data_IF_758266699202
#
_entry.id   IF_758266699202
#
_cell.length_a   1.000
_cell.length_b   1.000
_cell.length_c   1.000
_cell.angle_alpha   90.00
_cell.angle_beta   90.00
_cell.angle_gamma   90.00
#
_symmetry.space_group_name_H-M   'P 1'
#
loop_
_entity.id
_entity.type
_entity.pdbx_description
1 polymer ?
#
# COMPACT_ATOMS: atom_id res chain seq x y z
N UNK A 1 -1.18 -2.99 28.51
CA UNK A 1 -0.08 -4.01 27.49
C UNK A 1 0.42 -2.07 27.19
N UNK A 2 0.55 -0.94 27.38
CA UNK A 2 1.34 0.05 27.00
C UNK A 2 2.43 -0.02 27.87
N UNK A 3 2.63 -0.38 29.10
CA UNK A 3 3.34 -0.31 30.01
C UNK A 3 5.15 -0.57 29.90
N UNK A 4 5.19 -1.86 28.80
CA UNK A 4 6.33 -2.25 28.39
C UNK A 4 7.32 -1.55 27.69
N UNK A 5 6.86 -0.62 26.65
CA UNK A 5 7.97 -0.11 25.77
C UNK A 5 7.84 1.58 25.90
N UNK A 6 8.31 1.75 27.69
CA UNK A 6 8.09 3.44 27.85
C UNK A 6 9.59 3.63 27.55
N UNK A 7 10.53 3.37 26.81
CA UNK A 7 11.58 4.20 26.85
C UNK A 7 13.06 2.77 25.77
N UNK A 8 12.84 2.05 25.72
CA UNK A 8 13.62 0.70 25.01
C UNK A 8 12.76 -0.02 23.88
N UNK A 9 13.53 0.03 22.84
CA UNK A 9 12.93 -1.18 21.82
C UNK A 9 13.54 -2.48 21.80
N UNK A 10 13.07 -3.65 22.10
CA UNK A 10 13.95 -5.01 22.46
C UNK A 10 13.28 -5.71 21.46
N UNK A 11 11.93 -5.39 20.90
CA UNK A 11 10.82 -6.67 19.80
C UNK A 11 10.95 -5.82 18.82
N UNK A 12 10.51 -5.99 17.43
CA UNK A 12 10.26 -5.55 16.71
C UNK A 12 8.81 -4.75 16.28
N UNK A 13 7.96 -5.36 17.42
CA UNK A 13 6.97 -4.78 17.93
C UNK A 13 7.00 -3.45 18.20
N UNK A 14 8.47 -3.71 19.54
CA UNK A 14 8.53 -2.05 19.92
C UNK A 14 8.82 -1.68 18.79
N UNK A 15 9.72 -1.91 18.14
CA UNK A 15 10.79 -0.70 16.75
C UNK A 15 9.11 -0.04 15.78
N UNK A 16 8.37 -0.80 15.79
CA UNK A 16 6.93 -0.83 15.06
C UNK A 16 6.36 0.19 15.74
N UNK A 17 6.36 0.38 16.76
CA UNK A 17 5.27 0.76 17.81
C UNK A 17 5.95 2.39 18.07
N UNK A 18 7.15 2.49 17.74
CA UNK A 18 8.51 3.88 17.90
C UNK A 18 8.58 4.60 16.83
N UNK A 19 8.60 3.81 15.68
CA UNK A 19 8.45 4.36 14.33
C UNK A 19 6.94 4.78 14.14
N UNK A 20 5.63 4.20 13.96
CA UNK A 20 4.55 4.52 14.21
C UNK A 20 4.24 6.00 14.36
N UNK A 21 4.59 6.13 15.44
CA UNK A 21 4.61 7.37 16.73
C UNK A 21 5.72 8.81 15.92
N UNK A 22 6.77 8.50 15.27
CA UNK A 22 8.07 9.21 14.74
C UNK A 22 7.42 10.54 13.64
N UNK A 23 7.07 11.46 13.89
CA UNK A 23 6.32 12.44 12.94
C UNK A 23 6.89 12.29 11.72
N UNK A 24 5.93 12.24 10.57
CA UNK A 24 5.80 12.35 9.30
C UNK A 24 6.28 11.07 8.90
N UNK A 25 6.09 9.92 9.57
CA UNK A 25 5.51 8.33 9.36
C UNK A 25 4.42 8.06 9.59
N UNK A 26 3.75 7.61 8.74
CA UNK A 26 1.87 6.97 8.00
C UNK A 26 1.89 5.96 8.37
N UNK A 27 3.27 4.47 8.24
CA UNK A 27 2.95 3.26 8.95
C UNK A 27 4.52 2.65 8.69
N UNK A 28 4.36 2.36 9.38
CA UNK A 28 5.91 1.33 9.66
C UNK A 28 5.26 -0.08 9.33
N UNK A 29 6.67 -1.16 8.93
CA UNK A 29 6.75 -2.80 9.59
C UNK A 29 8.04 -2.99 10.00
N UNK A 30 8.08 -3.66 10.96
CA UNK A 30 9.48 -4.19 11.23
C UNK A 30 9.81 -5.52 11.05
N UNK A 31 10.72 -6.25 11.41
CA UNK A 31 11.40 -7.63 10.86
C UNK A 31 13.01 -7.42 11.37
N UNK A 32 13.09 -8.72 12.44
CA UNK A 32 14.32 -9.48 12.90
C UNK A 32 14.94 -10.21 11.69
N UNK A 33 16.12 -10.05 11.06
CA UNK A 33 16.65 -11.23 9.95
C UNK A 33 17.01 -12.26 11.08
N UNK A 34 16.54 -13.47 10.79
CA UNK A 34 17.22 -14.44 11.29
C UNK A 34 18.26 -15.20 11.64
N UNK A 35 19.28 -15.69 12.30
CA UNK A 35 19.96 -15.61 12.78
C UNK A 35 21.07 -14.16 13.11
N UNK A 36 20.03 -12.66 13.06
CA UNK A 36 21.07 -11.81 13.29
C UNK A 36 20.57 -10.88 14.81
N UNK A 37 20.94 -9.68 15.03
CA UNK A 37 20.74 -8.61 15.99
C UNK A 37 20.64 -7.44 14.75
N UNK A 38 19.77 -7.85 13.87
CA UNK A 38 19.47 -6.31 12.80
C UNK A 38 18.04 -6.57 12.53
N UNK A 39 17.61 -5.30 12.93
CA UNK A 39 15.77 -5.10 12.77
C UNK A 39 16.19 -4.22 11.37
N UNK A 40 14.97 -4.60 10.82
CA UNK A 40 14.43 -3.51 9.81
C UNK A 40 13.31 -3.36 9.81
N UNK A 41 13.71 -1.55 9.92
CA UNK A 41 12.45 -0.88 10.09
C UNK A 41 12.35 -0.37 8.49
N UNK A 42 10.78 -0.65 7.54
CA UNK A 42 9.94 -0.25 6.72
C UNK A 42 8.99 1.03 6.75
N UNK A 43 9.12 2.23 6.48
CA UNK A 43 8.54 3.25 6.93
C UNK A 43 7.99 3.64 5.10
N UNK A 44 6.09 4.16 5.97
CA UNK A 44 6.17 4.78 4.54
C UNK A 44 5.83 6.49 5.10
N UNK A 45 6.04 7.67 4.51
CA UNK A 45 6.08 8.62 4.95
C UNK A 45 4.41 9.09 4.44
N UNK A 46 3.76 10.17 5.46
CA UNK A 46 2.78 10.66 5.22
C UNK A 46 2.10 10.95 4.05
N UNK A 47 3.26 11.46 3.16
CA UNK A 47 3.22 12.24 1.84
C UNK A 47 3.56 11.74 0.92
N UNK A 48 3.64 10.17 0.95
CA UNK A 48 4.68 9.03 0.40
C UNK A 48 4.02 9.52 -1.23
N UNK A 49 5.00 9.56 -2.21
CA UNK A 49 4.74 9.57 -3.92
C UNK A 49 4.76 8.74 -4.42
N UNK A 50 5.08 7.37 -3.86
CA UNK A 50 6.13 6.13 -4.69
C UNK A 50 7.40 6.66 -4.88
N UNK A 51 7.99 7.48 -4.90
CA UNK A 51 9.49 7.44 -4.72
C UNK A 51 10.34 6.87 -3.44
N UNK A 52 11.25 6.38 -3.74
CA UNK A 52 12.15 5.65 -2.32
C UNK A 52 13.30 7.07 -2.36
N UNK A 53 13.20 8.09 -2.83
CA UNK A 53 14.63 9.58 -2.98
C UNK A 53 13.86 10.28 -2.31
N UNK A 54 14.14 11.31 -1.70
CA UNK A 54 13.85 12.61 -0.79
C UNK A 54 13.63 12.23 0.24
N UNK A 55 13.53 11.17 0.98
CA UNK A 55 13.07 10.98 2.66
C UNK A 55 14.92 10.86 3.31
N UNK A 56 15.92 11.18 3.02
CA UNK A 56 17.01 10.91 3.77
C UNK A 56 17.33 11.80 4.93
N UNK A 57 16.09 12.73 5.27
CA UNK A 57 16.13 13.28 6.27
C UNK A 57 15.17 12.53 7.14
N UNK A 58 13.92 12.18 6.77
CA UNK A 58 13.32 11.37 7.81
C UNK A 58 14.08 9.92 8.42
N UNK A 59 14.58 8.88 7.61
CA UNK A 59 15.68 7.92 7.62
C UNK A 59 16.41 8.07 8.64
N UNK A 60 17.38 9.14 8.50
CA UNK A 60 18.28 9.46 9.08
C UNK A 60 17.75 10.01 10.45
N UNK A 61 16.79 10.91 11.02
CA UNK A 61 16.25 10.79 12.01
C UNK A 61 15.56 9.78 12.84
N UNK A 62 14.96 9.49 12.10
CA UNK A 62 14.12 8.00 12.73
C UNK A 62 15.02 6.88 13.06
N UNK A 63 16.53 7.03 12.33
CA UNK A 63 17.23 5.94 12.81
C UNK A 63 17.98 6.41 14.26
N UNK A 64 18.64 8.08 14.19
CA UNK A 64 19.13 8.46 15.42
C UNK A 64 17.79 8.14 16.53
N UNK A 65 16.93 8.40 16.19
CA UNK A 65 16.02 8.43 17.37
C UNK A 65 15.62 6.88 17.95
N UNK A 66 15.55 5.65 16.55
CA UNK A 66 15.57 4.33 17.03
C UNK A 66 16.88 3.82 17.80
N UNK A 67 18.15 4.40 17.55
CA UNK A 67 19.43 4.16 18.21
C UNK A 67 19.76 4.23 19.96
N UNK A 68 18.97 5.75 20.18
CA UNK A 68 18.60 6.17 21.44
C UNK A 68 18.01 4.64 22.14
N UNK A 69 17.02 4.21 21.57
CA UNK A 69 16.07 2.81 22.45
C UNK A 69 16.45 1.63 22.56
N UNK A 70 17.40 1.52 21.34
CA UNK A 70 17.98 0.30 21.15
C UNK A 70 18.68 -0.37 22.20
N UNK A 71 18.44 -1.78 21.96
CA UNK A 71 19.50 -2.52 23.13
C UNK A 71 20.93 -2.37 22.01
N UNK A 72 22.01 -2.22 23.45
CA UNK A 72 23.14 -2.29 22.85
C UNK A 72 23.62 -3.68 22.23
N UNK A 73 24.38 -3.69 20.83
CA UNK A 73 24.36 -4.69 19.96
C UNK A 73 23.37 -5.24 19.18
N UNK A 74 22.16 -3.97 19.08
CA UNK A 74 21.34 -4.38 17.90
C UNK A 74 21.50 -3.27 16.58
N UNK A 75 21.30 -3.88 15.40
CA UNK A 75 21.42 -2.90 14.01
C UNK A 75 20.12 -2.36 14.02
N UNK A 76 20.03 -1.06 14.06
CA UNK A 76 19.16 -0.59 13.04
C UNK A 76 18.76 -0.21 11.54
N UNK A 77 18.09 -0.64 10.98
CA UNK A 77 18.29 -0.10 9.39
C UNK A 77 16.51 -0.08 8.62
N UNK A 78 16.49 1.61 8.85
CA UNK A 78 15.41 2.34 8.31
C UNK A 78 15.57 2.46 6.52
N UNK A 79 14.52 1.57 6.18
CA UNK A 79 14.12 2.08 4.58
C UNK A 79 13.22 2.32 4.41
N UNK A 80 12.57 3.23 2.51
CA UNK A 80 11.55 3.08 2.28
C UNK A 80 11.46 2.09 1.36
N UNK A 81 10.27 1.59 1.52
CA UNK A 81 9.48 -0.10 0.35
C UNK A 81 9.57 0.43 -0.97
N UNK A 82 9.68 -0.08 -1.91
CA UNK A 82 9.63 0.40 -3.15
C UNK A 82 8.00 -0.03 -4.12
N UNK A 83 7.69 1.22 -4.64
CA UNK A 83 6.56 0.77 -5.50
C UNK A 83 5.82 -0.08 -6.08
N UNK A 84 5.38 -0.79 -5.98
CA UNK A 84 4.98 -1.88 -6.82
C UNK A 84 3.37 -1.42 -7.32
N UNK A 85 3.85 -0.77 -8.91
CA UNK A 85 2.57 -0.18 -9.37
C UNK A 85 1.79 -1.20 -10.72
N UNK A 86 0.62 -1.22 -9.20
CA UNK A 86 -0.42 -1.89 -10.57
C UNK A 86 -1.59 -1.33 -11.55
N UNK A 87 -1.46 -1.59 -12.55
CA UNK A 87 -2.10 -1.54 -14.19
C UNK A 87 -3.79 -2.34 -14.30
N UNK A 88 -4.74 -1.41 -14.14
CA UNK A 88 -6.07 -1.93 -14.29
C UNK A 88 -6.71 -1.27 -15.68
N UNK A 89 -7.19 -2.51 -16.25
CA UNK A 89 -8.19 -2.11 -17.41
C UNK A 89 -9.36 -2.77 -17.14
N UNK A 90 -10.58 -2.36 -18.04
CA UNK A 90 -11.97 -2.42 -17.51
C UNK A 90 -12.90 -1.87 -18.45
N UNK A 91 -13.89 -2.89 -18.40
CA UNK A 91 -15.01 -3.09 -19.69
C UNK A 91 -16.23 -2.05 -18.19
N UNK A 92 -16.82 -1.17 -18.74
CA UNK A 92 -17.71 -0.86 -17.84
C UNK A 92 -19.13 -0.83 -18.87
N UNK A 93 -20.68 -0.84 -17.77
CA UNK A 93 -21.65 -0.37 -19.06
C UNK A 93 -23.17 0.07 -17.27
N UNK A 94 -23.39 1.17 -17.66
CA UNK A 94 -23.97 2.18 -16.82
C UNK A 94 -25.37 1.58 -16.81
N UNK A 95 -25.81 2.02 -15.78
CA UNK A 95 -27.52 1.72 -15.46
C UNK A 95 -28.88 2.65 -16.25
N UNK A 96 -29.40 2.35 -17.00
CA UNK A 96 -29.86 3.36 -17.49
C UNK A 96 -30.65 4.27 -16.89
N UNK A 97 -30.74 5.90 -16.69
CA UNK A 97 -30.46 6.69 -15.96
C UNK A 97 -29.51 7.52 -14.83
N UNK A 98 -28.22 6.72 -15.50
CA UNK A 98 -26.72 7.17 -14.89
C UNK A 98 -26.03 7.83 -16.03
N UNK A 99 -25.23 9.22 -15.43
CA UNK A 99 -24.08 9.64 -16.55
C UNK A 99 -22.99 8.41 -16.62
N UNK A 100 -22.41 8.05 -17.52
CA UNK A 100 -21.98 6.87 -17.70
C UNK A 100 -20.51 7.38 -16.99
N UNK A 101 -19.76 8.45 -17.83
CA UNK A 101 -18.75 9.24 -17.55
C UNK A 101 -19.12 9.87 -15.55
N UNK A 102 -19.59 10.26 -15.12
CA UNK A 102 -19.69 10.21 -13.68
C UNK A 102 -19.69 8.87 -13.03
N UNK A 103 -20.22 7.42 -13.67
CA UNK A 103 -20.28 6.27 -13.29
C UNK A 103 -18.29 6.16 -13.23
N UNK A 104 -18.21 6.42 -14.32
CA UNK A 104 -16.34 5.56 -14.60
C UNK A 104 -15.85 6.47 -13.90
N UNK A 105 -15.76 8.22 -13.45
CA UNK A 105 -14.89 8.80 -12.41
C UNK A 105 -14.88 7.78 -10.95
N UNK A 106 -16.23 7.70 -10.79
CA UNK A 106 -15.91 6.94 -9.45
C UNK A 106 -15.65 5.44 -9.27
N UNK A 107 -15.75 4.72 -10.42
CA UNK A 107 -14.89 3.81 -10.62
C UNK A 107 -13.69 4.17 -10.94
N UNK A 108 -13.16 4.85 -11.16
CA UNK A 108 -11.79 4.81 -11.08
C UNK A 108 -10.90 5.69 -10.15
N UNK A 109 -11.63 6.24 -9.10
CA UNK A 109 -11.27 7.05 -8.03
C UNK A 109 -11.74 5.82 -6.86
N UNK A 110 -12.74 5.07 -6.85
CA UNK A 110 -12.41 3.67 -5.77
C UNK A 110 -11.23 2.63 -6.41
N UNK A 111 -10.79 2.55 -7.26
CA UNK A 111 -9.68 1.94 -7.74
C UNK A 111 -8.26 2.76 -6.93
N UNK A 112 -8.57 3.85 -7.37
CA UNK A 112 -6.77 4.21 -7.28
C UNK A 112 -7.02 4.21 -5.46
N UNK A 113 -8.28 4.42 -4.59
CA UNK A 113 -8.63 4.72 -2.96
C UNK A 113 -8.18 3.26 -2.75
N UNK A 114 -8.37 2.18 -3.57
CA UNK A 114 -8.15 0.98 -3.29
C UNK A 114 -6.82 0.79 -3.34
N UNK A 115 -6.03 0.77 -4.36
CA UNK A 115 -4.35 0.95 -4.51
C UNK A 115 -3.76 2.01 -3.65
N UNK A 116 -4.54 2.57 -3.25
CA UNK A 116 -3.57 4.17 -1.97
C UNK A 116 -2.85 2.99 -1.23
N UNK A 117 -1.59 3.07 -0.72
CA UNK A 117 -1.16 2.55 0.79
C UNK A 117 -1.20 3.08 1.33
N UNK A 118 -1.73 4.61 1.68
CA UNK A 118 -1.70 5.26 2.76
C UNK A 118 -3.45 5.69 2.96
N UNK A 119 -4.35 5.02 2.65
CA UNK A 119 -5.46 4.82 2.77
C UNK A 119 -5.91 4.28 4.03
N UNK A 120 -6.96 5.55 4.82
CA UNK A 120 -7.17 4.96 6.52
C UNK A 120 -8.41 4.63 6.02
N UNK A 121 -9.07 3.94 7.01
CA UNK A 121 -10.44 2.94 7.58
C UNK A 121 -10.79 3.92 8.27
N UNK A 122 -11.96 4.45 7.74
CA UNK A 122 -12.61 5.48 8.08
C UNK A 122 -13.16 5.11 10.21
N UNK A 123 -13.29 3.64 10.33
CA UNK A 123 -13.85 3.26 11.85
C UNK A 123 -12.97 2.89 12.61
N UNK A 124 -11.38 2.62 11.99
CA UNK A 124 -10.32 1.83 12.93
C UNK A 124 -9.13 2.96 13.22
N UNK A 125 -9.20 4.32 12.07
CA UNK A 125 -7.83 5.16 12.03
C UNK A 125 -7.01 4.46 11.84
N UNK A 126 -6.74 3.43 11.25
CA UNK A 126 -5.82 2.86 10.92
C UNK A 126 -5.57 2.75 8.87
N UNK A 127 -4.15 2.54 8.89
CA UNK A 127 -3.95 2.11 7.35
C UNK A 127 -4.63 0.97 7.10
N UNK A 128 -5.17 0.87 5.57
CA UNK A 128 -6.14 -0.24 5.59
C UNK A 128 -5.12 -1.63 4.81
N UNK A 129 -3.83 -1.42 4.49
CA UNK A 129 -2.92 -2.20 4.45
C UNK A 129 -1.41 -1.97 4.89
N UNK A 130 -1.45 -3.39 5.14
CA UNK A 130 0.63 -2.79 5.49
C UNK A 130 1.13 -3.08 4.46
N UNK A 131 2.88 -2.64 4.64
CA UNK A 131 3.54 -2.98 3.90
C UNK A 131 3.87 -4.76 3.19
N UNK A 132 4.15 -5.21 2.00
CA UNK A 132 4.49 -6.44 1.80
C UNK A 132 3.02 -7.29 1.68
N UNK A 133 1.26 -6.32 1.83
CA UNK A 133 -0.08 -7.24 1.56
C UNK A 133 -0.06 -7.26 -0.22
N UNK A 134 -0.51 -8.27 0.11
CA UNK A 134 -0.59 -8.74 -1.51
C UNK A 134 -2.08 -8.66 -2.21
N UNK A 135 -2.11 -8.32 -3.45
CA UNK A 135 -3.70 -7.60 -3.82
C UNK A 135 -4.67 -8.65 -4.59
N UNK A 136 -5.30 -8.26 -4.08
CA UNK A 136 -6.57 -9.96 -4.68
C UNK A 136 -7.88 -8.62 -5.48
N UNK A 137 -7.39 -9.51 -6.68
CA UNK A 137 -8.71 -9.13 -7.87
C UNK A 137 -10.29 -9.13 -7.65
N UNK A 138 -10.35 -10.43 -6.55
CA UNK A 138 -12.04 -10.08 -6.11
C UNK A 138 -12.44 -9.30 -5.24
N UNK A 139 -11.27 -8.96 -4.35
CA UNK A 139 -11.53 -7.66 -3.45
C UNK A 139 -11.89 -6.38 -3.83
N UNK A 140 -11.10 -5.96 -5.06
CA UNK A 140 -11.06 -4.88 -5.62
C UNK A 140 -12.36 -4.74 -6.54
N UNK A 141 -12.88 -5.89 -7.23
CA UNK A 141 -14.20 -5.58 -8.05
C UNK A 141 -15.39 -5.93 -7.27
N UNK A 142 -15.39 -6.39 -5.93
CA UNK A 142 -16.42 -6.26 -4.70
C UNK A 142 -16.72 -4.89 -4.67
N UNK A 143 -15.70 -4.07 -4.23
CA UNK A 143 -15.30 -3.08 -4.26
C UNK A 143 -16.04 -1.97 -4.89
N UNK A 144 -15.58 -1.96 -6.44
CA UNK A 144 -16.27 -1.78 -7.39
C UNK A 144 -17.67 -2.10 -7.57
N UNK A 145 -18.36 -2.98 -7.57
CA UNK A 145 -19.74 -3.41 -7.82
C UNK A 145 -20.37 -2.81 -6.88
N UNK A 146 -19.76 -2.54 -5.42
CA UNK A 146 -21.09 -1.46 -4.78
C UNK A 146 -20.98 -0.23 -5.43
N UNK A 147 -20.30 0.47 -5.99
CA UNK A 147 -20.87 1.39 -6.31
C UNK A 147 -22.22 1.49 -7.51
N UNK A 148 -22.93 2.63 -7.46
CA UNK A 148 -24.09 2.76 -7.73
C UNK A 148 -24.07 2.95 -9.12
N UNK A 149 -25.37 2.92 -10.04
CA UNK A 149 -24.76 2.82 -11.73
C UNK A 149 -24.73 1.91 -12.23
N UNK A 150 -23.66 0.78 -12.01
CA UNK A 150 -23.14 0.07 -12.38
C UNK A 150 -24.17 -1.20 -13.11
N UNK A 151 -24.34 -1.86 -13.92
CA UNK A 151 -24.98 -2.72 -14.27
C UNK A 151 -23.99 -3.68 -14.64
N UNK A 152 -23.15 -3.21 -15.69
CA UNK A 152 -21.69 -4.49 -15.64
C UNK A 152 -20.54 -4.18 -15.59
N UNK A 153 -19.31 -4.66 -14.74
CA UNK A 153 -18.26 -4.60 -14.85
C UNK A 153 -17.29 -5.24 -14.96
N UNK A 154 -16.10 -5.67 -15.68
CA UNK A 154 -15.56 -6.72 -15.74
C UNK A 154 -13.65 -6.11 -15.77
N UNK A 155 -12.73 -6.75 -15.19
CA UNK A 155 -11.58 -6.14 -15.50
C UNK A 155 -11.16 -7.08 -16.62
N UNK A 156 -10.29 -6.37 -17.54
CA UNK A 156 -9.80 -6.79 -18.40
C UNK A 156 -8.39 -7.48 -18.40
N UNK A 157 -7.56 -6.20 -17.53
CA UNK A 157 -6.24 -6.87 -17.61
C UNK A 157 -6.11 -6.11 -15.96
N UNK A 158 -5.58 -6.64 -15.49
CA UNK A 158 -4.85 -6.90 -13.72
C UNK A 158 -3.65 -7.30 -13.97
N UNK A 159 -2.60 -6.24 -13.25
CA UNK A 159 -1.07 -6.92 -13.78
C UNK A 159 -0.62 -5.61 -13.06
N UNK A 160 1.23 -6.00 -13.00
CA UNK A 160 1.71 -4.78 -12.39
C UNK A 160 3.11 -4.05 -14.51
N UNK A 161 2.69 -4.57 -15.37
CA UNK A 161 2.99 -4.38 -16.63
C UNK A 161 1.71 -3.58 -16.86
N UNK A 162 1.58 -2.47 -17.92
CA UNK A 162 1.05 -1.95 -18.71
C UNK A 162 0.74 -2.66 -19.77
N UNK A 163 -0.23 -2.99 -19.84
CA UNK A 163 -0.85 -3.80 -21.33
C UNK A 163 -0.13 -3.90 -22.26
N UNK A 164 0.76 -4.52 -22.99
CA UNK A 164 1.20 -4.22 -24.50
C UNK A 164 0.37 -4.88 -25.88
N UNK A 165 -0.88 -4.86 -25.49
CA UNK A 165 -1.56 -5.37 -26.66
C UNK A 165 -2.59 -6.66 -26.31
N UNK A 166 -1.85 -7.76 -25.57
CA UNK A 166 -2.55 -8.78 -25.11
C UNK A 166 -2.80 -8.05 -23.46
N UNK A 167 -3.93 -8.48 -23.52
CA UNK A 167 -4.09 -8.11 -21.28
C UNK A 167 -3.75 -9.59 -21.03
N UNK A 168 -3.14 -9.06 -19.55
CA UNK A 168 -3.36 -10.56 -18.70
C UNK A 168 -3.83 -10.16 -17.67
N UNK A 169 -4.40 -10.88 -16.77
CA UNK A 169 -5.90 -11.09 -15.75
C UNK A 169 -5.06 -11.91 -14.85
N UNK A 170 -4.21 -11.30 -13.76
CA UNK A 170 -3.96 -12.02 -12.47
C UNK A 170 -5.11 -11.96 -11.32
N UNK A 171 -5.60 -12.53 -10.64
CA UNK A 171 -6.24 -13.60 -9.68
C UNK A 171 -5.75 -12.71 -8.55
N UNK A 172 -4.58 -12.97 -8.14
CA UNK A 172 -3.68 -11.75 -7.19
C UNK A 172 -2.21 -11.72 -7.83
N UNK A 173 -1.84 -10.14 -7.61
CA UNK A 173 -0.51 -9.77 -7.57
C UNK A 173 0.23 -9.69 -6.33
N UNK A 174 1.25 -10.22 -6.33
CA UNK A 174 1.85 -11.14 -4.83
C UNK A 174 2.65 -9.45 -4.59
N UNK A 175 2.58 -9.30 -3.50
CA UNK A 175 3.53 -7.89 -2.95
C UNK A 175 5.04 -8.23 -2.14
N UNK A 176 6.01 -8.34 -2.73
CA UNK A 176 6.97 -9.09 -2.22
C UNK A 176 7.51 -8.31 -1.08
N UNK A 177 8.04 -9.05 0.36
CA UNK A 177 8.41 -8.45 1.63
C UNK A 177 9.35 -9.71 1.98
N UNK A 178 10.51 -9.36 1.55
CA UNK A 178 11.66 -10.07 2.09
C UNK A 178 12.30 -8.87 3.14
N UNK A 179 13.88 -9.78 3.48
CA UNK A 179 14.90 -9.06 4.67
C UNK A 179 15.01 -7.62 3.57
N UNK A 180 15.15 -8.35 2.05
CA UNK A 180 16.32 -6.83 1.18
C UNK A 180 15.52 -6.80 0.19
N UNK A 181 14.29 -7.21 0.37
CA UNK A 181 12.91 -5.92 -0.92
C UNK A 181 11.92 -6.27 -0.27
N UNK A 182 11.27 -5.32 0.40
CA UNK A 182 10.14 -4.56 0.55
C UNK A 182 9.33 -3.81 -0.58
N UNK A 183 8.02 -4.07 -0.97
CA UNK A 183 7.42 -3.61 -1.78
C UNK A 183 5.98 -3.19 -1.13
N UNK A 184 5.27 -2.21 -1.85
CA UNK A 184 3.96 -1.70 -1.47
C UNK A 184 3.32 -1.15 -2.34
N UNK A 185 2.21 -1.91 -2.72
CA UNK A 185 1.02 -1.77 -3.85
C UNK A 185 0.98 0.45 -3.88
N UNK A 186 1.02 0.25 -5.91
CA UNK A 186 0.65 1.43 -5.50
C UNK A 186 0.03 1.65 -6.83
N UNK A 187 -0.66 3.09 -7.19
CA UNK A 187 -2.15 2.97 -8.21
C UNK A 187 -0.77 3.04 -9.52
N UNK A 188 -0.75 2.51 -10.56
CA UNK A 188 -0.35 2.63 -11.68
C UNK A 188 -0.88 2.99 -12.73
N UNK A 189 -2.50 3.03 -12.94
CA UNK A 189 -3.17 3.22 -14.16
C UNK A 189 -4.34 2.57 -13.76
N UNK A 190 -5.92 3.09 -14.69
CA UNK A 190 -6.68 2.75 -14.47
C UNK A 190 -7.48 3.26 -15.84
N UNK A 191 -7.73 1.92 -16.73
CA UNK A 191 -8.00 2.83 -18.18
C UNK A 191 -9.37 1.98 -18.66
N UNK A 192 -10.54 2.49 -19.28
CA UNK A 192 -11.81 2.20 -19.42
C UNK A 192 -11.62 1.42 -21.04
N UNK A 193 -11.38 0.07 -21.53
CA UNK A 193 -11.36 -0.26 -22.66
C UNK A 193 -12.87 0.39 -23.26
N UNK A 194 -14.02 -0.09 -22.44
CA UNK A 194 -15.25 0.34 -23.08
C UNK A 194 -16.13 0.94 -22.07
N UNK A 195 -17.06 2.48 -22.44
CA UNK A 195 -17.39 2.82 -21.40
C UNK A 195 -19.42 2.94 -22.51
N UNK A 196 -20.34 2.25 -21.73
CA UNK A 196 -21.57 1.87 -22.88
C UNK A 196 -22.60 2.22 -21.80
N UNK A 197 -24.04 2.73 -22.30
CA UNK A 197 -24.93 3.30 -21.77
C UNK A 197 -25.52 1.72 -21.67
N UNK A 198 -26.55 1.26 -21.10
CA UNK A 198 -27.36 0.00 -20.94
C UNK A 198 -28.76 0.24 -21.87
#
# INVERSE_FOLDING_TARGET
RYIRALDRAITPADFKFLSDKFPGVAVSTCQNIAGTVAIYVRILPENWDGSTSGWNTLITDLTVYLDTKKVVGTTVIVTIPTALPIHVEYNLIALPGYDKEQVNVNVQNKIQEYLNPLRMEAETEQYYLSIGEDVYLDEMTDLIRAIEGIKFFQVTHFNTAVNPGTPVLSSKIAVSYTQTLAQVRYFGSAIAGSITNA
#
